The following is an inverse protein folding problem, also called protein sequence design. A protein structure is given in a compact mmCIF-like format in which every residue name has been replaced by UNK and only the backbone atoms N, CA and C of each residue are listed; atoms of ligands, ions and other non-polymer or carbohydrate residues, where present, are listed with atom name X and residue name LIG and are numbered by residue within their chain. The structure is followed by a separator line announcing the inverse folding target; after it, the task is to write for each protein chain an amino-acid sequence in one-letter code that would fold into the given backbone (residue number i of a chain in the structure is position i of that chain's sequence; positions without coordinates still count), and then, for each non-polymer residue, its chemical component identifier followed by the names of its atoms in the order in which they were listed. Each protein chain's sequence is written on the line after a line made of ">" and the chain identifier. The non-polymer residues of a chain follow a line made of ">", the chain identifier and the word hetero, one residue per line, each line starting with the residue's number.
data_IF_548988494510
#
_entry.id   IF_548988494510
#
_cell.length_a   1.000
_cell.length_b   1.000
_cell.length_c   1.000
_cell.angle_alpha   90.00
_cell.angle_beta   90.00
_cell.angle_gamma   90.00
#
_symmetry.space_group_name_H-M   'P 1'
#
loop_
_entity.id
_entity.type
_entity.pdbx_description
1 polymer ?
#
# COMPACT_ATOMS: atom_id res chain seq x y z
N UNK A 1 16.07 13.66 -1.19
CA UNK A 1 16.50 13.49 -2.62
C UNK A 1 15.55 14.32 -3.77
N UNK A 2 16.02 14.69 -4.79
CA UNK A 2 15.82 15.76 -5.72
C UNK A 2 14.39 15.27 -6.24
N UNK A 3 13.64 16.17 -6.88
CA UNK A 3 12.65 15.84 -7.30
C UNK A 3 12.66 16.34 -8.96
N UNK A 4 12.91 15.09 -10.21
CA UNK A 4 13.05 15.20 -10.99
C UNK A 4 11.93 15.54 -11.54
N UNK A 5 11.45 16.72 -12.35
CA UNK A 5 10.82 17.34 -13.04
C UNK A 5 10.86 16.46 -14.60
N UNK A 6 9.75 15.87 -14.82
CA UNK A 6 9.80 15.01 -16.80
C UNK A 6 10.06 16.13 -17.51
N UNK A 7 10.83 16.73 -17.86
CA UNK A 7 10.96 17.71 -18.94
C UNK A 7 10.39 19.32 -18.27
N UNK A 8 10.76 19.21 -17.51
CA UNK A 8 10.58 20.71 -16.44
C UNK A 8 8.92 20.96 -16.25
N UNK A 9 8.48 20.44 -16.26
CA UNK A 9 7.15 20.36 -16.04
C UNK A 9 6.65 19.54 -14.99
N UNK A 10 5.48 19.95 -14.59
CA UNK A 10 4.27 19.27 -13.52
C UNK A 10 3.74 18.13 -14.15
N UNK A 11 3.45 17.11 -14.00
CA UNK A 11 2.73 15.71 -14.39
C UNK A 11 1.55 16.09 -13.32
N UNK A 12 0.30 16.07 -14.10
CA UNK A 12 -0.92 15.46 -13.76
C UNK A 12 -0.83 13.99 -12.91
N UNK A 13 -1.84 13.34 -12.07
CA UNK A 13 -2.02 12.42 -11.69
C UNK A 13 -2.54 10.98 -12.73
N UNK A 14 -3.28 11.78 -13.62
CA UNK A 14 -4.11 11.07 -14.78
C UNK A 14 -2.99 10.36 -15.74
N UNK A 15 -1.88 11.37 -16.06
CA UNK A 15 -0.83 11.70 -17.04
C UNK A 15 0.54 10.70 -16.15
N UNK A 16 0.44 10.58 -15.59
CA UNK A 16 1.39 9.89 -14.29
C UNK A 16 1.24 8.51 -14.42
N UNK A 17 0.05 8.07 -14.29
CA UNK A 17 -0.59 6.51 -14.18
C UNK A 17 -0.94 6.13 -15.67
N UNK A 18 -0.70 6.63 -16.67
CA UNK A 18 -0.80 6.42 -17.87
C UNK A 18 0.86 6.50 -18.74
N UNK A 19 1.63 6.83 -18.31
CA UNK A 19 3.18 7.31 -18.50
C UNK A 19 3.55 5.75 -18.23
N UNK A 20 4.82 4.92 -19.04
CA UNK A 20 5.34 4.07 -18.67
C UNK A 20 6.54 4.55 -17.70
N UNK A 21 6.34 3.73 -16.73
CA UNK A 21 7.22 4.07 -15.86
C UNK A 21 8.79 4.13 -15.93
N UNK A 22 9.04 3.20 -16.92
CA UNK A 22 10.54 3.00 -17.74
C UNK A 22 10.85 4.50 -17.90
N UNK A 23 9.92 5.40 -18.70
CA UNK A 23 10.18 6.85 -18.97
C UNK A 23 10.72 8.10 -17.76
N UNK A 24 10.76 7.20 -16.70
CA UNK A 24 11.05 8.14 -15.73
C UNK A 24 12.46 8.24 -15.16
N UNK A 25 13.17 6.50 -15.82
CA UNK A 25 14.58 6.70 -15.50
C UNK A 25 14.69 5.38 -14.94
N UNK A 26 15.63 4.44 -13.97
CA UNK A 26 16.16 2.82 -13.94
C UNK A 26 15.58 2.93 -12.56
N UNK A 27 14.51 3.65 -11.56
CA UNK A 27 14.20 3.10 -10.21
C UNK A 27 13.13 1.76 -10.60
N UNK A 28 12.66 1.33 -9.36
CA UNK A 28 12.20 0.30 -8.88
C UNK A 28 10.47 0.44 -9.28
N UNK A 29 10.38 1.77 -9.28
CA UNK A 29 8.82 2.12 -9.16
C UNK A 29 9.03 3.73 -8.55
N UNK A 30 7.94 4.60 -9.42
CA UNK A 30 7.87 6.12 -9.24
C UNK A 30 6.93 6.13 -8.34
N UNK A 31 6.64 7.51 -8.17
CA UNK A 31 5.23 7.66 -7.49
C UNK A 31 5.19 9.45 -7.63
N UNK A 32 3.78 9.77 -7.91
CA UNK A 32 4.00 11.30 -8.12
C UNK A 32 3.54 11.93 -6.69
N UNK A 33 4.27 12.69 -6.27
CA UNK A 33 3.97 13.34 -5.03
C UNK A 33 3.94 15.24 -5.01
N UNK A 34 2.64 15.29 -4.73
CA UNK A 34 2.51 16.46 -5.22
C UNK A 34 2.84 17.64 -6.47
N UNK A 35 2.72 16.41 -7.16
CA UNK A 35 3.04 17.01 -8.83
C UNK A 35 5.01 16.37 -9.04
N UNK A 36 5.50 16.11 -8.08
CA UNK A 36 6.89 15.81 -8.12
C UNK A 36 6.97 14.22 -8.18
N UNK A 37 7.78 14.02 -8.93
CA UNK A 37 8.16 12.27 -9.01
C UNK A 37 9.30 11.80 -8.49
N UNK A 38 8.94 10.80 -7.12
CA UNK A 38 9.32 10.41 -6.80
C UNK A 38 10.04 8.72 -6.95
N UNK A 39 10.92 8.51 -7.19
CA UNK A 39 11.67 7.44 -7.08
C UNK A 39 11.77 6.55 -5.66
N UNK A 40 11.69 5.15 -5.92
CA UNK A 40 11.44 4.01 -4.68
C UNK A 40 12.44 2.84 -5.36
N UNK A 41 13.53 2.47 -4.48
CA UNK A 41 14.27 1.58 -4.52
C UNK A 41 13.84 0.25 -4.33
N UNK A 42 14.37 -1.20 -4.74
CA UNK A 42 13.47 -2.15 -5.16
C UNK A 42 13.46 -2.88 -3.28
N UNK A 43 12.43 -3.70 -3.44
CA UNK A 43 12.01 -3.85 -2.25
C UNK A 43 13.12 -5.29 -1.76
N UNK A 44 13.24 -5.61 -0.72
CA UNK A 44 13.95 -6.49 0.41
C UNK A 44 12.64 -8.00 -0.45
N UNK A 45 13.61 -9.50 -0.29
CA UNK A 45 13.19 -10.48 -0.67
C UNK A 45 11.96 -11.14 0.27
N UNK A 46 12.29 -10.39 1.66
CA UNK A 46 11.10 -10.55 2.88
C UNK A 46 9.90 -9.65 2.57
N UNK A 47 9.83 -8.83 2.57
CA UNK A 47 8.92 -7.75 1.61
C UNK A 47 8.32 -8.48 0.44
N UNK A 48 8.91 -8.76 -0.38
CA UNK A 48 8.29 -9.92 -2.08
C UNK A 48 7.54 -11.18 -1.32
N UNK A 49 7.87 -11.62 0.03
CA UNK A 49 7.30 -13.05 0.13
C UNK A 49 6.31 -12.44 1.04
N UNK A 50 6.49 -11.72 1.56
CA UNK A 50 5.23 -11.33 2.33
C UNK A 50 3.72 -11.01 1.19
N UNK A 51 4.66 -9.81 0.17
CA UNK A 51 3.43 -9.48 -0.58
C UNK A 51 3.01 -10.60 -1.52
N UNK A 52 3.64 -11.60 -1.73
CA UNK A 52 2.95 -12.58 -2.66
C UNK A 52 2.02 -13.65 -1.59
N UNK A 53 2.65 -13.83 -0.12
CA UNK A 53 1.86 -14.17 0.72
C UNK A 53 0.23 -13.83 1.05
N UNK A 54 0.43 -12.60 0.95
CA UNK A 54 -0.96 -11.41 0.77
C UNK A 54 -1.59 -11.81 0.04
N UNK A 55 -0.91 -11.81 -1.27
CA UNK A 55 -2.10 -11.69 -2.70
C UNK A 55 -2.43 -12.95 -2.81
N UNK A 56 -2.08 -14.18 -2.65
CA UNK A 56 -2.29 -15.58 -2.45
C UNK A 56 -3.87 -15.64 -1.55
N UNK A 57 -3.52 -15.08 -0.45
CA UNK A 57 -4.56 -15.61 0.85
C UNK A 57 -5.80 -14.47 0.73
N UNK A 58 -5.57 -12.68 0.24
CA UNK A 58 -6.63 -12.34 -0.72
C UNK A 58 -7.19 -12.53 -1.80
N UNK A 59 -6.36 -13.35 -2.87
CA UNK A 59 -6.67 -13.64 -4.58
C UNK A 59 -7.76 -15.14 -4.19
N UNK A 60 -7.79 -15.73 -2.92
CA UNK A 60 -8.54 -17.52 -2.66
C UNK A 60 -9.51 -16.71 -2.14
N UNK A 61 -9.93 -15.63 -0.89
CA UNK A 61 -11.01 -14.98 -0.53
C UNK A 61 -11.99 -14.29 -1.70
N UNK A 62 -11.28 -13.73 -2.47
CA UNK A 62 -12.20 -12.67 -3.48
C UNK A 62 -12.50 -13.49 -4.64
N UNK A 63 -12.44 -14.72 -4.55
CA UNK A 63 -12.73 -15.72 -5.50
C UNK A 63 -14.71 -15.95 -5.45
N UNK A 64 -15.06 -15.90 -4.45
CA UNK A 64 -16.15 -15.57 -4.18
C UNK A 64 -16.86 -13.78 -4.15
N UNK A 65 -16.27 -12.84 -4.75
CA UNK A 65 -16.83 -11.66 -4.59
C UNK A 65 -15.97 -10.83 -5.62
N UNK A 66 -16.68 -11.44 -7.20
CA UNK A 66 -16.48 -10.97 -8.11
C UNK A 66 -16.39 -9.50 -8.93
N UNK A 67 -17.11 -9.07 -7.91
CA UNK A 67 -17.11 -7.10 -7.89
C UNK A 67 -15.62 -6.47 -7.51
N UNK A 68 -14.71 -7.47 -6.65
CA UNK A 68 -13.57 -6.91 -6.04
C UNK A 68 -12.27 -8.12 -6.66
N UNK A 69 -11.12 -7.29 -6.41
CA UNK A 69 -9.85 -8.17 -7.02
C UNK A 69 -8.82 -7.71 -6.52
N UNK A 70 -7.67 -8.42 -5.84
CA UNK A 70 -6.12 -7.90 -5.83
C UNK A 70 -5.54 -7.50 -6.69
N UNK A 71 -4.67 -6.04 -6.43
CA UNK A 71 -4.15 -5.70 -7.48
C UNK A 71 -2.63 -4.97 -6.53
N UNK A 72 -1.33 -5.89 -6.79
CA UNK A 72 -0.24 -5.17 -6.62
C UNK A 72 0.51 -4.10 -7.76
N UNK A 73 1.15 -3.22 -6.85
CA UNK A 73 1.54 -2.78 -7.43
C UNK A 73 0.79 -1.60 -8.30
N UNK A 74 -0.31 -1.16 -8.00
CA UNK A 74 -1.20 -0.19 -8.75
C UNK A 74 -1.32 1.14 -8.53
N UNK A 75 -1.73 1.84 -9.61
CA UNK A 75 -1.50 3.27 -8.98
C UNK A 75 -3.37 3.74 -8.57
N UNK A 76 -3.34 4.39 -7.02
CA UNK A 76 -4.29 5.76 -6.96
C UNK A 76 -4.09 6.64 -6.54
N UNK A 77 -5.32 7.49 -6.77
CA UNK A 77 -5.35 9.09 -6.56
C UNK A 77 -5.52 9.75 -5.75
N UNK A 78 -4.40 10.13 -5.06
CA UNK A 78 -5.25 11.04 -3.32
C UNK A 78 -5.96 12.56 -4.38
N UNK A 79 -7.20 12.52 -3.39
CA UNK A 79 -7.36 13.89 -3.83
C UNK A 79 -6.99 15.01 -2.30
N UNK A 80 -6.40 15.79 -3.49
CA UNK A 80 -6.00 17.09 -2.66
C UNK A 80 -6.29 18.41 -3.99
N UNK A 81 -6.65 19.50 -3.29
CA UNK A 81 -6.99 20.91 -3.78
C UNK A 81 -5.96 21.28 -5.54
N UNK A 82 -4.83 20.98 -4.28
CA UNK A 82 -3.73 22.16 -5.20
C UNK A 82 -2.72 21.35 -6.27
N UNK A 83 -2.27 20.04 -5.88
CA UNK A 83 -1.38 19.52 -6.87
C UNK A 83 -1.85 17.71 -6.66
N UNK A 84 -1.45 17.06 -7.58
CA UNK A 84 -2.07 15.99 -7.85
C UNK A 84 -0.81 14.90 -7.38
N UNK A 85 -1.17 13.84 -6.76
CA UNK A 85 -0.59 13.07 -5.68
C UNK A 85 -1.22 11.32 -6.29
N UNK A 86 -0.12 10.71 -6.89
CA UNK A 86 -0.21 9.31 -6.95
C UNK A 86 0.26 8.22 -6.33
N UNK A 87 -0.40 7.91 -5.58
CA UNK A 87 0.67 6.88 -4.62
C UNK A 87 0.28 5.48 -5.27
N UNK A 88 1.50 4.49 -5.20
CA UNK A 88 1.66 3.32 -5.23
C UNK A 88 1.66 2.16 -4.84
N UNK A 89 0.66 2.03 -4.08
CA UNK A 89 0.17 0.68 -2.64
C UNK A 89 1.26 -0.48 -3.04
N UNK A 90 1.47 -1.38 -2.14
CA UNK A 90 2.18 -2.64 -2.52
C UNK A 90 1.06 -3.55 -2.96
N UNK A 91 0.27 -3.73 -2.37
CA UNK A 91 -1.44 -4.32 -2.96
C UNK A 91 -2.48 -3.74 -2.41
N UNK A 92 -3.49 -3.30 -3.35
CA UNK A 92 -5.22 -3.38 -2.61
C UNK A 92 -5.80 -4.23 -3.11
N UNK A 93 -7.22 -4.04 -2.05
CA UNK A 93 -8.09 -4.24 -2.82
C UNK A 93 -9.62 -3.22 -3.70
N UNK A 94 -9.43 -3.33 -4.75
CA UNK A 94 -10.24 -2.68 -5.56
C UNK A 94 -11.77 -3.93 -6.12
N UNK A 95 -12.85 -2.62 -5.23
CA UNK A 95 -14.52 -3.22 -5.69
C UNK A 95 -14.83 -2.08 -6.67
N UNK A 96 -15.11 -3.05 -7.60
CA UNK A 96 -16.04 -2.06 -8.50
C UNK A 96 -14.85 -1.05 -9.35
N UNK A 97 -15.03 0.74 -9.22
CA UNK A 97 -14.10 1.20 -9.52
C UNK A 97 -13.31 2.02 -8.38
N UNK A 98 -13.38 1.76 -7.09
CA UNK A 98 -12.54 2.91 -5.97
C UNK A 98 -11.91 1.37 -5.41
N UNK A 99 -10.56 1.67 -5.05
CA UNK A 99 -9.47 0.84 -4.11
C UNK A 99 -11.04 1.21 -2.28
N UNK A 100 -10.48 -0.26 -1.65
CA UNK A 100 -11.25 -0.49 -0.62
C UNK A 100 -10.37 -0.55 0.52
N UNK A 101 -9.45 -1.33 0.53
CA UNK A 101 -8.48 -1.46 0.82
C UNK A 101 -7.28 -1.41 0.98
N UNK A 102 -6.26 -0.59 1.57
CA UNK A 102 -4.59 -0.92 0.86
C UNK A 102 -3.61 -1.61 2.02
N UNK A 103 -2.41 -1.74 1.55
CA UNK A 103 -1.30 -2.61 2.38
C UNK A 103 -0.59 -2.03 1.67
N UNK A 104 0.88 -1.46 2.88
CA UNK A 104 1.90 -1.18 2.72
C UNK A 104 2.88 -1.90 3.43
N UNK A 105 4.15 -2.54 2.83
CA UNK A 105 4.89 -3.72 3.70
C UNK A 105 5.74 -2.81 4.40
N UNK A 106 5.86 -2.79 5.86
CA UNK A 106 6.76 -1.74 6.38
C UNK A 106 8.65 -1.80 6.67
N UNK A 107 9.18 -1.86 5.91
CA UNK A 107 10.90 -2.12 6.08
C UNK A 107 11.16 -1.36 6.79
N UNK A 108 12.34 -1.90 7.98
CA UNK A 108 13.49 -1.53 9.06
C UNK A 108 13.65 0.35 8.42
N UNK A 109 13.92 0.12 7.28
CA UNK A 109 14.35 1.69 7.13
C UNK A 109 13.36 2.78 6.95
N UNK A 110 11.99 2.43 6.87
CA UNK A 110 10.92 3.26 6.79
C UNK A 110 10.19 3.44 7.91
N UNK A 111 10.55 2.30 9.25
CA UNK A 111 10.21 2.65 10.57
C UNK A 111 11.48 3.93 10.92
N UNK A 112 12.47 4.08 10.41
CA UNK A 112 13.48 4.50 10.78
C UNK A 112 13.23 6.50 10.27
N UNK A 113 12.59 6.58 9.66
CA UNK A 113 11.64 7.56 8.65
C UNK A 113 10.41 7.76 8.80
N UNK A 114 9.60 8.31 10.12
CA UNK A 114 8.22 8.05 10.43
C UNK A 114 7.92 9.61 9.44
N UNK A 115 8.65 10.80 9.44
CA UNK A 115 7.97 11.75 8.62
C UNK A 115 6.93 11.52 6.96
N UNK A 116 7.71 10.40 6.55
CA UNK A 116 7.79 10.34 4.88
C UNK A 116 6.45 9.20 5.46
N UNK A 117 6.79 8.23 6.03
CA UNK A 117 5.46 7.21 6.63
C UNK A 117 4.42 8.13 7.41
N UNK A 118 4.41 9.10 7.83
CA UNK A 118 3.33 9.42 8.14
C UNK A 118 3.00 10.13 7.25
N UNK A 119 3.56 10.82 6.24
CA UNK A 119 3.16 11.76 4.91
C UNK A 119 2.31 10.64 3.85
N UNK A 120 3.22 9.67 3.42
CA UNK A 120 2.58 8.85 2.96
C UNK A 120 1.26 7.79 3.44
N UNK A 121 0.69 7.72 4.53
CA UNK A 121 0.22 7.14 5.27
C UNK A 121 -1.49 8.43 5.10
N UNK A 122 -0.69 9.43 5.20
CA UNK A 122 -2.19 10.49 4.94
C UNK A 122 -2.91 11.18 3.24
N UNK A 123 -1.57 10.83 2.39
CA UNK A 123 -1.71 10.63 0.88
C UNK A 123 -2.84 9.49 0.63
N UNK A 124 -2.17 8.16 1.66
CA UNK A 124 -3.26 6.80 1.37
C UNK A 124 -4.52 7.06 1.56
N UNK A 125 -4.50 7.66 2.94
CA UNK A 125 -6.10 7.95 3.79
C UNK A 125 -6.85 8.83 2.46
N UNK A 126 -6.24 10.04 2.03
CA UNK A 126 -6.79 10.82 0.86
C UNK A 126 -7.23 10.44 0.08
N UNK A 127 -7.34 9.12 -0.30
CA UNK A 127 -7.52 8.45 -1.72
C UNK A 127 -9.03 8.35 -1.60
N UNK A 128 -9.93 8.49 -2.45
CA UNK A 128 -11.27 8.13 -2.56
C UNK A 128 -11.56 6.76 -2.50
N UNK A 129 -12.42 6.36 -1.67
CA UNK A 129 -13.34 4.82 -1.64
C UNK A 129 -12.12 4.00 -0.94
N UNK A 130 -11.22 4.36 0.08
CA UNK A 130 -10.66 3.42 0.46
C UNK A 130 -11.12 3.60 2.07
N UNK A 131 -10.93 2.72 2.73
CA UNK A 131 -12.10 1.90 3.85
C UNK A 131 -11.36 2.19 5.31
N UNK A 132 -9.84 1.28 4.89
CA UNK A 132 -9.09 0.59 5.58
C UNK A 132 -7.58 0.43 4.80
N UNK A 133 -6.81 0.60 5.81
CA UNK A 133 -5.33 0.72 5.43
C UNK A 133 -4.42 -0.16 6.40
N UNK A 134 -3.38 -0.99 5.58
CA UNK A 134 -2.77 -2.29 6.65
C UNK A 134 -1.03 -1.84 6.44
N UNK A 135 -0.24 -1.75 7.65
CA UNK A 135 1.19 -1.33 7.38
C UNK A 135 1.14 -3.02 8.19
N UNK A 136 2.08 -3.55 7.23
CA UNK A 136 2.57 -5.03 7.59
C UNK A 136 4.00 -4.92 8.10
N UNK A 137 4.31 -4.79 9.08
CA UNK A 137 5.86 -5.40 9.08
C UNK A 137 6.81 -5.83 8.80
N UNK A 138 7.89 -5.95 8.33
CA UNK A 138 8.43 -7.08 7.50
C UNK A 138 9.58 -7.72 8.69
N UNK A 139 9.95 -7.74 9.68
CA UNK A 139 10.80 -7.67 10.79
C UNK A 139 10.08 -8.56 11.35
N UNK A 140 8.89 -8.42 11.93
CA UNK A 140 7.94 -8.78 12.97
C UNK A 140 6.58 -9.04 12.70
N UNK A 141 5.97 -9.93 13.45
CA UNK A 141 4.65 -10.38 13.28
C UNK A 141 3.25 -9.25 13.58
N UNK A 142 3.58 -8.14 13.36
CA UNK A 142 2.35 -7.14 13.57
C UNK A 142 1.92 -6.55 12.32
N UNK A 143 1.01 -6.17 12.22
CA UNK A 143 -0.02 -5.32 11.21
C UNK A 143 -0.37 -4.26 12.01
N UNK A 144 -0.71 -2.83 11.77
CA UNK A 144 -1.23 -1.63 12.25
C UNK A 144 -2.67 -1.38 11.32
N UNK A 145 -3.62 -1.37 11.40
CA UNK A 145 -5.03 -1.47 10.94
C UNK A 145 -4.78 0.12 11.05
N UNK A 146 -5.43 0.84 9.63
CA UNK A 146 -6.20 2.05 10.06
C UNK A 146 -7.39 1.74 9.54
N UNK A 147 -8.77 2.18 10.10
CA UNK A 147 -10.08 2.32 9.62
C UNK A 147 -10.56 3.44 9.60
N UNK A 148 -11.22 3.51 8.18
CA UNK A 148 -12.04 5.39 8.30
C UNK A 148 -13.49 5.08 9.24
N UNK A 149 -13.87 5.87 10.32
CA UNK A 149 -15.10 6.65 10.58
C UNK A 149 -15.31 7.85 10.37
N UNK A 150 -16.02 7.62 9.19
CA UNK A 150 -16.59 8.70 8.43
C UNK A 150 -15.30 9.94 8.26
N UNK A 151 -15.48 11.27 8.65
CA UNK A 151 -14.27 11.99 8.34
C UNK A 151 -12.76 11.56 9.48
N UNK A 152 -13.01 10.51 10.05
CA UNK A 152 -11.60 10.08 10.79
C UNK A 152 -11.46 8.64 10.63
N UNK A 153 -10.13 8.57 11.21
CA UNK A 153 -9.39 7.13 11.26
C UNK A 153 -9.44 6.49 12.36
N UNK A 154 -9.74 5.23 12.84
CA UNK A 154 -9.27 4.59 14.03
C UNK A 154 -7.83 3.88 13.65
N UNK A 155 -7.25 2.90 14.82
CA UNK A 155 -6.01 2.82 14.40
C UNK A 155 -6.35 1.56 15.40
N UNK A 156 -5.98 0.65 15.06
CA UNK A 156 -5.65 -0.96 16.03
C UNK A 156 -4.67 -1.66 15.66
N UNK A 157 -3.63 -2.16 16.60
CA UNK A 157 -2.07 -3.26 16.46
C UNK A 157 -2.99 -4.74 16.08
N UNK A 158 -2.48 -5.25 15.33
CA UNK A 158 -2.53 -6.39 15.34
C UNK A 158 -1.64 -7.32 15.54
N UNK A 159 -1.00 -8.19 16.42
CA UNK A 159 0.18 -8.49 16.80
C UNK A 159 0.00 -10.20 16.97
N UNK A 160 1.23 -11.21 17.02
CA UNK A 160 1.17 -12.57 17.06
C UNK A 160 0.64 -13.56 16.43
N UNK A 161 1.32 -14.47 16.31
CA UNK A 161 0.87 -15.62 15.97
C UNK A 161 -0.35 -16.16 15.16
N UNK A 162 -1.40 -16.20 16.81
CA UNK A 162 -2.83 -16.55 16.25
C UNK A 162 -3.78 -15.05 15.93
N UNK A 163 -2.95 -14.07 15.94
CA UNK A 163 -3.82 -12.61 15.50
C UNK A 163 -4.01 -13.12 13.73
N UNK A 164 -5.65 -12.21 13.88
CA UNK A 164 -5.95 -12.46 12.70
C UNK A 164 -5.92 -10.74 12.24
N UNK A 165 -5.66 -10.33 10.92
CA UNK A 165 -6.37 -8.64 9.96
C UNK A 165 -7.57 -8.57 9.60
N UNK A 166 -9.11 -8.19 10.44
CA UNK A 166 -10.48 -7.95 9.79
C UNK A 166 -9.96 -7.32 8.75
N UNK A 167 -10.38 -7.65 7.81
CA UNK A 167 -10.48 -6.92 6.13
C UNK A 167 -12.38 -6.34 6.19
N UNK A 168 -12.63 -5.89 7.13
CA UNK A 168 -14.23 -5.33 7.71
C UNK A 168 -15.13 -5.00 6.52
N UNK A 169 -14.30 -3.72 5.39
CA UNK A 169 -15.15 -3.31 4.23
C UNK A 169 -15.07 -4.46 3.58
N UNK A 170 -14.86 -5.71 3.27
CA UNK A 170 -14.50 -6.74 2.38
C UNK A 170 -15.17 -7.99 2.91
N UNK A 171 -15.37 -8.03 4.03
CA UNK A 171 -15.93 -8.81 4.70
C UNK A 171 -15.04 -10.27 5.51
N UNK A 172 -13.67 -10.20 5.63
CA UNK A 172 -13.14 -11.67 5.45
C UNK A 172 -12.21 -11.44 6.62
N UNK A 173 -11.59 -12.37 7.31
CA UNK A 173 -10.37 -12.44 7.69
C UNK A 173 -8.98 -13.05 7.07
N UNK A 174 -7.55 -12.64 6.98
CA UNK A 174 -6.22 -13.38 7.09
C UNK A 174 -5.44 -13.11 8.27
N UNK A 175 -4.90 -14.22 8.13
CA UNK A 175 -4.36 -15.07 9.39
C UNK A 175 -2.88 -14.26 9.50
N UNK A 176 -2.31 -13.28 10.63
CA UNK A 176 -1.12 -13.13 10.40
C UNK A 176 0.16 -14.22 10.41
N UNK A 177 -0.09 -15.37 10.79
CA UNK A 177 0.82 -16.26 10.31
C UNK A 177 0.96 -17.00 8.98
N UNK A 178 -0.09 -16.97 8.32
CA UNK A 178 -0.19 -17.03 6.93
C UNK A 178 0.62 -15.80 6.07
N UNK A 179 0.18 -14.62 6.44
CA UNK A 179 1.31 -13.52 5.55
C UNK A 179 2.74 -13.53 5.84
N UNK A 180 3.18 -14.44 7.43
CA UNK A 180 4.39 -14.17 7.56
C UNK A 180 5.35 -15.86 7.19
N UNK A 181 4.36 -16.54 5.93
CA UNK A 181 4.91 -17.64 5.94
C UNK A 181 6.66 -17.79 5.20
N UNK A 182 7.27 -18.39 5.80
CA UNK A 182 8.61 -18.55 5.63
C UNK A 182 9.50 -17.55 4.98
N UNK A 183 8.51 -16.15 5.99
CA UNK A 183 9.59 -14.93 6.06
C UNK A 183 10.35 -15.09 7.46
N UNK A 184 9.86 -15.14 8.85
CA UNK A 184 10.40 -14.73 9.95
C UNK A 184 10.67 -15.88 10.29
N UNK A 185 12.32 -16.85 10.90
CA UNK A 185 12.96 -17.94 11.43
C UNK A 185 11.97 -18.82 12.23
N UNK A 186 11.90 -19.84 12.17
CA UNK A 186 10.81 -20.71 12.78
C UNK A 186 11.38 -20.56 14.47
N UNK A 187 10.59 -20.02 14.91
CA UNK A 187 10.65 -19.81 16.58
C UNK A 187 10.90 -18.45 17.16
N UNK A 188 10.79 -17.46 16.03
CA UNK A 188 10.76 -15.94 16.24
C UNK A 188 9.64 -15.39 17.16
#
# INVERSE_FOLDING_TARGET
>A
MDTALHDGRFLDADEFLRTDQCEFGPAWRYELVRGAIVAHAAPSPEHGVILGNLAREIGNRLRDHPECRVEIGSGAVAQYEQRDTARIPDAMIRCGKHPRVLFEVVSPFELRHKRQRDQRRSDLQAIEGVQEIFEIYQDEMLAHAYRRQGASWTFEWVAGPDAVVELRSVGFTVSLAALYERVLPEGA
#
